data_IF_951837501296
#
_entry.id   IF_951837501296
#
_cell.length_a   1.000
_cell.length_b   1.000
_cell.length_c   1.000
_cell.angle_alpha   90.00
_cell.angle_beta   90.00
_cell.angle_gamma   90.00
#
_symmetry.space_group_name_H-M   'P 1'
#
loop_
_entity.id
_entity.type
_entity.pdbx_description
1 polymer ?
#
# COMPACT_ATOMS: atom_id res chain seq x y z
N UNK A 1 -21.53 5.49 12.80
CA UNK A 1 -20.64 5.71 12.29
C UNK A 1 -19.78 6.70 11.88
N UNK A 2 -18.81 7.71 12.85
CA UNK A 2 -18.03 8.98 12.44
C UNK A 2 -17.55 8.95 10.97
N UNK A 3 -17.99 9.86 9.69
CA UNK A 3 -17.09 9.60 8.74
C UNK A 3 -16.49 11.31 8.82
N UNK A 4 -15.03 10.98 8.20
CA UNK A 4 -14.40 11.75 7.46
C UNK A 4 -14.42 11.94 5.89
N UNK A 5 -15.01 13.58 5.60
CA UNK A 5 -15.41 13.54 3.97
C UNK A 5 -14.30 14.49 3.60
N UNK A 6 -13.46 14.43 3.20
CA UNK A 6 -11.83 14.93 2.32
C UNK A 6 -12.57 15.70 1.27
N UNK A 7 -12.41 17.47 1.53
CA UNK A 7 -13.53 18.11 0.51
C UNK A 7 -12.50 18.16 -0.69
N UNK A 8 -11.44 17.34 -0.97
CA UNK A 8 -10.84 16.80 -2.41
C UNK A 8 -11.66 16.06 -3.17
N UNK A 9 -12.41 15.10 -2.47
CA UNK A 9 -12.57 13.54 -2.75
C UNK A 9 -14.01 13.58 -2.86
N UNK A 10 -14.68 14.71 -2.70
CA UNK A 10 -16.27 15.20 -2.63
C UNK A 10 -16.63 14.74 -4.22
N UNK A 11 -16.09 14.92 -4.94
CA UNK A 11 -16.18 14.85 -6.80
C UNK A 11 -16.22 13.45 -7.46
N UNK A 12 -15.40 12.72 -6.41
CA UNK A 12 -15.08 11.10 -6.81
C UNK A 12 -16.58 10.41 -7.14
N UNK A 13 -16.81 10.09 -8.09
CA UNK A 13 -18.18 9.26 -8.04
C UNK A 13 -18.01 7.79 -7.81
N UNK A 14 -16.91 6.94 -7.31
CA UNK A 14 -17.06 6.07 -6.34
C UNK A 14 -16.34 6.17 -5.22
N UNK A 15 -16.53 7.39 -4.59
CA UNK A 15 -16.57 7.61 -3.06
C UNK A 15 -17.34 6.75 -2.24
N UNK A 16 -16.82 5.77 -1.14
CA UNK A 16 -17.97 5.07 -0.27
C UNK A 16 -16.95 5.16 0.58
N UNK A 17 -17.31 4.30 1.77
CA UNK A 17 -17.20 4.32 3.81
C UNK A 17 -16.64 2.94 3.61
N UNK A 18 -15.56 2.37 4.17
CA UNK A 18 -15.31 1.47 5.12
C UNK A 18 -15.68 1.49 6.31
N UNK A 19 -16.46 0.33 7.04
CA UNK A 19 -16.19 0.89 8.09
C UNK A 19 -15.02 0.19 8.80
N UNK A 20 -14.04 1.08 9.45
CA UNK A 20 -13.23 0.63 10.36
C UNK A 20 -13.43 0.93 12.19
N UNK A 21 -14.24 0.01 13.28
CA UNK A 21 -14.42 -0.19 14.31
C UNK A 21 -16.11 1.06 14.01
N UNK A 22 -15.32 2.15 14.33
CA UNK A 22 -16.74 3.29 14.66
C UNK A 22 -16.45 4.21 13.59
N UNK A 23 -15.69 4.00 12.52
CA UNK A 23 -15.07 5.13 11.99
C UNK A 23 -15.32 4.91 10.58
N UNK A 24 -15.61 5.72 9.51
CA UNK A 24 -15.90 5.45 7.84
C UNK A 24 -14.88 5.98 7.31
N UNK A 25 -13.96 5.04 6.72
CA UNK A 25 -12.77 5.07 6.27
C UNK A 25 -13.20 5.74 4.45
N UNK A 26 -12.66 6.42 4.05
CA UNK A 26 -12.79 7.02 2.51
C UNK A 26 -12.23 5.83 1.41
N UNK A 27 -13.16 5.50 0.51
CA UNK A 27 -12.80 4.08 0.13
C UNK A 27 -13.30 4.05 -1.49
N UNK A 28 -12.57 2.84 -2.33
CA UNK A 28 -13.45 3.19 -3.71
C UNK A 28 -14.32 1.95 -3.67
N UNK A 29 -15.14 2.81 -3.94
CA UNK A 29 -16.24 1.05 -4.23
C UNK A 29 -17.18 1.61 -5.50
N UNK A 30 -17.40 1.18 -6.57
CA UNK A 30 -18.17 0.96 -8.01
C UNK A 30 -19.65 0.05 -7.74
N UNK A 31 -20.34 0.88 -7.19
CA UNK A 31 -21.75 0.10 -7.15
C UNK A 31 -22.26 -0.53 -8.34
N UNK A 32 -22.47 -0.12 -9.15
CA UNK A 32 -22.92 -0.72 -10.84
C UNK A 32 -22.09 -1.46 -10.95
N UNK A 33 -21.18 -2.35 -11.02
CA UNK A 33 -20.12 -3.16 -11.27
C UNK A 33 -19.85 -3.97 -10.04
N UNK A 34 -20.37 -3.95 -8.81
CA UNK A 34 -20.52 -4.57 -7.27
C UNK A 34 -18.87 -4.72 -7.06
N UNK A 35 -18.27 -3.51 -7.14
CA UNK A 35 -17.03 -3.15 -6.92
C UNK A 35 -17.01 -3.12 -5.09
N UNK A 36 -15.99 -3.63 -4.40
CA UNK A 36 -15.99 -2.99 -2.55
C UNK A 36 -14.87 -3.35 -2.86
N UNK A 37 -14.32 -2.75 -1.68
CA UNK A 37 -13.17 -3.67 -0.79
C UNK A 37 -13.03 -4.69 -0.21
N UNK A 38 -11.78 -5.88 -0.43
CA UNK A 38 -11.76 -6.78 0.43
C UNK A 38 -11.63 -6.57 1.80
N UNK A 39 -12.47 -7.11 2.77
CA UNK A 39 -12.15 -7.04 4.40
C UNK A 39 -10.65 -7.44 4.66
N UNK A 40 -10.18 -8.20 4.57
CA UNK A 40 -8.86 -8.99 4.49
C UNK A 40 -7.92 -7.99 4.34
N UNK A 41 -7.85 -7.65 2.95
CA UNK A 41 -6.87 -6.70 2.08
C UNK A 41 -6.81 -5.47 2.56
N UNK A 42 -8.17 -4.70 2.79
CA UNK A 42 -7.99 -3.06 3.33
C UNK A 42 -7.66 -2.99 5.06
N UNK A 43 -8.17 -3.92 6.08
CA UNK A 43 -7.47 -4.24 7.20
C UNK A 43 -6.06 -4.31 7.26
N UNK A 44 -5.06 -4.55 6.04
CA UNK A 44 -4.16 -5.01 6.47
C UNK A 44 -3.27 -3.91 6.07
N UNK A 45 -3.82 -2.98 5.14
CA UNK A 45 -3.59 -1.56 4.45
C UNK A 45 -3.77 -0.70 5.74
N UNK A 46 -4.69 -0.44 6.54
CA UNK A 46 -5.04 -0.08 7.66
C UNK A 46 -3.73 0.35 8.90
N UNK A 47 -3.86 -1.47 9.13
CA UNK A 47 -2.53 -2.05 10.03
C UNK A 47 -1.51 -0.91 9.59
N UNK A 48 -1.07 -1.33 8.39
CA UNK A 48 0.52 -1.19 7.94
C UNK A 48 0.58 0.39 7.92
N UNK A 49 -0.34 1.52 7.82
CA UNK A 49 -0.24 2.79 7.93
C UNK A 49 -0.11 3.06 9.54
N UNK A 50 -0.79 2.67 10.45
CA UNK A 50 -1.12 2.53 11.97
C UNK A 50 0.21 2.40 12.23
N UNK A 51 0.49 0.93 12.02
CA UNK A 51 2.07 0.73 12.56
C UNK A 51 3.38 1.96 11.90
N UNK A 52 3.23 2.56 10.77
CA UNK A 52 4.34 3.34 10.50
C UNK A 52 4.20 4.35 11.00
N UNK A 53 2.95 5.04 11.56
CA UNK A 53 3.07 6.18 12.04
C UNK A 53 2.88 6.05 13.32
N UNK A 54 2.89 5.01 13.86
CA UNK A 54 3.78 4.47 15.50
C UNK A 54 5.29 5.06 15.35
N UNK A 55 5.65 4.55 14.19
CA UNK A 55 7.32 4.77 14.10
C UNK A 55 7.79 6.06 13.94
N UNK A 56 6.94 6.55 12.73
CA UNK A 56 7.27 7.87 12.65
C UNK A 56 6.22 9.14 12.35
N UNK A 57 6.15 10.41 12.65
CA UNK A 57 5.17 11.47 12.70
C UNK A 57 4.63 11.32 11.24
N UNK A 58 5.56 11.43 10.73
CA UNK A 58 5.60 11.64 9.01
C UNK A 58 5.85 10.53 8.00
N UNK A 59 5.10 9.77 7.49
CA UNK A 59 5.12 8.41 6.26
C UNK A 59 5.22 9.24 4.78
N UNK A 60 5.88 8.49 4.23
CA UNK A 60 6.10 8.52 2.92
C UNK A 60 5.24 7.52 2.26
N UNK A 61 4.26 7.58 1.47
CA UNK A 61 3.65 6.19 1.00
C UNK A 61 3.70 6.52 -1.19
N UNK A 62 4.40 5.10 -1.08
CA UNK A 62 4.77 5.08 -3.11
C UNK A 62 3.84 3.91 -3.56
N UNK A 63 2.70 4.24 -4.51
CA UNK A 63 1.99 2.85 -5.03
C UNK A 63 2.87 2.59 -6.08
N UNK A 64 2.77 1.49 -7.05
CA UNK A 64 3.22 1.01 -8.25
C UNK A 64 2.79 -0.27 -8.45
N UNK A 65 3.38 -0.73 -9.76
CA UNK A 65 2.81 -2.02 -10.32
C UNK A 65 3.84 -2.93 -10.74
N UNK A 66 4.50 -3.84 -10.80
CA UNK A 66 5.52 -4.84 -10.95
C UNK A 66 4.55 -6.04 -12.14
N UNK A 67 4.98 -5.89 -13.37
CA UNK A 67 4.68 -6.98 -14.29
C UNK A 67 6.27 -7.61 -14.27
N UNK A 68 5.13 -9.00 -14.50
CA UNK A 68 5.83 -9.96 -14.86
C UNK A 68 6.05 -10.68 -16.33
N UNK A 69 7.32 -11.40 -17.06
CA UNK A 69 7.04 -11.58 -18.33
C UNK A 69 6.58 -12.56 -19.04
N UNK A 70 6.49 -14.23 -17.68
CA UNK A 70 5.81 -14.87 -17.82
C UNK A 70 4.87 -15.09 -16.53
N UNK A 71 3.91 -15.85 -16.37
CA UNK A 71 2.46 -16.59 -15.95
C UNK A 71 4.15 -17.32 -14.60
N UNK A 72 3.35 -17.39 -13.43
CA UNK A 72 4.11 -18.13 -12.69
C UNK A 72 2.89 -18.50 -11.54
N UNK A 73 2.48 -19.74 -11.05
CA UNK A 73 1.70 -20.12 -10.30
C UNK A 73 1.90 -19.64 -8.49
N UNK A 74 3.13 -19.75 -8.63
CA UNK A 74 3.70 -19.25 -6.94
C UNK A 74 4.12 -17.77 -6.49
N UNK A 75 4.22 -17.70 -5.35
CA UNK A 75 4.73 -15.91 -5.35
C UNK A 75 6.37 -15.82 -4.82
N UNK A 76 7.02 -16.63 -5.64
CA UNK A 76 8.43 -16.82 -5.44
C UNK A 76 9.62 -15.38 -6.27
N UNK A 77 8.64 -15.11 -7.54
CA UNK A 77 9.14 -13.86 -7.53
C UNK A 77 9.16 -12.57 -6.79
N UNK A 78 7.98 -12.06 -5.92
CA UNK A 78 7.73 -11.16 -5.16
C UNK A 78 8.31 -10.96 -3.90
N UNK A 79 8.92 -12.51 -3.70
CA UNK A 79 9.51 -13.21 -1.94
C UNK A 79 10.89 -12.50 -2.53
N UNK A 80 11.11 -12.99 -4.15
CA UNK A 80 12.88 -12.58 -3.80
C UNK A 80 13.16 -10.98 -4.18
N UNK A 81 12.29 -10.44 -4.84
CA UNK A 81 12.03 -8.68 -5.16
C UNK A 81 11.97 -8.51 -3.39
N UNK A 82 11.29 -8.89 -2.26
CA UNK A 82 10.96 -8.31 -1.55
C UNK A 82 12.11 -8.27 -0.56
N UNK A 83 12.96 -9.53 -0.74
CA UNK A 83 14.42 -9.73 -0.13
C UNK A 83 15.07 -8.77 -0.38
N UNK A 84 15.39 -8.61 -1.87
CA UNK A 84 16.77 -7.96 -2.55
C UNK A 84 16.14 -6.51 -2.12
N UNK A 85 14.60 -6.10 -2.00
CA UNK A 85 14.88 -4.37 -1.99
C UNK A 85 14.18 -4.12 -0.24
N UNK A 86 14.49 -4.63 0.01
CA UNK A 86 14.86 -4.98 2.38
C UNK A 86 15.98 -4.84 2.33
N UNK A 87 17.12 -5.50 1.46
CA UNK A 87 18.38 -5.93 1.85
C UNK A 87 18.90 -4.32 1.46
N UNK A 88 18.71 -3.80 0.14
CA UNK A 88 19.16 -2.79 -0.55
C UNK A 88 18.48 -1.44 0.10
N UNK A 89 17.48 -1.37 0.70
CA UNK A 89 16.84 -0.50 1.25
C UNK A 89 18.09 0.08 3.05
N UNK A 90 17.95 -1.06 3.86
CA UNK A 90 19.32 -1.65 4.90
C UNK A 90 20.38 -1.08 4.65
N UNK A 91 21.05 -0.79 3.23
CA UNK A 91 21.93 -0.67 2.76
C UNK A 91 22.24 0.86 3.01
N UNK A 92 21.50 1.55 2.25
CA UNK A 92 21.25 3.08 1.84
C UNK A 92 20.74 3.72 2.97
N UNK A 93 19.75 3.16 3.89
CA UNK A 93 18.86 4.34 4.93
C UNK A 93 19.55 3.31 6.25
N UNK A 94 20.20 4.09 7.13
CA UNK A 94 20.39 3.93 8.45
C UNK A 94 19.43 4.58 9.39
N UNK A 95 18.97 3.67 10.70
CA UNK A 95 17.83 4.48 11.53
C UNK A 95 16.31 4.56 10.70
N UNK A 96 16.21 3.77 9.62
CA UNK A 96 14.77 4.32 8.91
C UNK A 96 13.82 2.76 8.98
N UNK A 97 12.89 2.86 8.53
CA UNK A 97 12.02 1.71 8.12
C UNK A 97 11.18 1.62 6.35
N UNK A 98 11.57 0.26 6.30
CA UNK A 98 10.22 0.19 4.54
C UNK A 98 9.39 -0.74 5.17
N UNK A 99 8.42 -0.59 5.00
CA UNK A 99 7.29 -1.48 4.47
C UNK A 99 6.64 -1.76 3.28
N UNK A 100 6.91 -2.99 2.81
CA UNK A 100 6.55 -3.48 1.30
C UNK A 100 4.72 -4.04 1.74
N UNK A 101 3.89 -3.91 0.97
CA UNK A 101 2.68 -4.51 1.14
C UNK A 101 2.49 -4.71 -0.77
N UNK A 102 1.78 -5.70 -0.91
CA UNK A 102 1.32 -5.80 -2.39
C UNK A 102 0.04 -6.91 -2.25
N UNK A 103 -0.41 -7.01 -3.39
CA UNK A 103 -1.97 -7.54 -3.74
C UNK A 103 -1.62 -8.06 -5.24
N UNK A 104 -1.86 -9.13 -5.29
CA UNK A 104 -1.73 -9.93 -6.86
C UNK A 104 -3.24 -10.33 -7.80
N UNK A 105 -2.77 -9.41 -8.80
CA UNK A 105 -4.36 -9.55 -9.58
C UNK A 105 -3.48 -10.70 -11.07
N UNK A 106 -5.01 -11.27 -11.66
CA UNK A 106 -4.32 -11.33 -12.73
C UNK A 106 -6.11 -11.29 -13.23
N UNK A 107 -6.13 -10.27 -14.34
CA UNK A 107 -7.13 -10.15 -15.10
C UNK A 107 -7.17 -10.93 -16.58
N UNK A 108 -7.37 -10.29 -17.17
CA UNK A 108 -7.38 -10.53 -18.84
C UNK A 108 -5.85 -10.77 -19.11
N UNK A 109 -4.56 -10.77 -18.24
CA UNK A 109 -3.14 -10.56 -18.60
C UNK A 109 -2.46 -11.91 -18.67
N UNK A 110 -1.52 -12.25 -19.68
CA UNK A 110 -1.35 -13.58 -19.93
C UNK A 110 -0.47 -13.64 -18.58
N UNK A 111 0.03 -12.69 -17.93
CA UNK A 111 1.40 -13.04 -16.58
C UNK A 111 0.43 -12.40 -15.60
N UNK A 112 0.40 -12.45 -14.30
CA UNK A 112 0.11 -11.76 -13.16
C UNK A 112 0.67 -10.60 -13.13
N UNK A 113 0.20 -9.69 -12.11
CA UNK A 113 0.52 -8.66 -12.09
C UNK A 113 0.91 -8.30 -10.28
N UNK A 114 1.17 -7.73 -9.82
CA UNK A 114 1.67 -6.88 -8.34
C UNK A 114 1.10 -5.57 -8.62
N UNK A 115 0.15 -5.42 -7.93
CA UNK A 115 -0.33 -3.72 -7.30
C UNK A 115 0.29 -3.56 -5.95
N UNK A 116 1.38 -2.94 -5.69
CA UNK A 116 2.30 -2.60 -4.52
C UNK A 116 2.46 -1.58 -3.89
N UNK A 117 2.43 -1.09 -2.37
CA UNK A 117 2.75 -0.02 -1.98
C UNK A 117 4.12 -0.08 -0.53
N UNK A 118 4.53 1.18 -0.95
CA UNK A 118 5.81 1.06 0.13
C UNK A 118 5.35 2.20 1.49
N UNK A 119 5.74 1.53 2.38
CA UNK A 119 5.40 2.73 3.45
C UNK A 119 6.40 3.23 4.21
N UNK A 120 7.49 4.48 4.45
CA UNK A 120 8.79 4.57 4.32
C UNK A 120 9.02 5.73 5.61
N UNK A 121 9.58 5.94 5.76
CA UNK A 121 9.79 7.13 7.13
C UNK A 121 9.71 8.41 6.60
N UNK A 122 9.04 9.28 6.34
CA UNK A 122 9.23 11.10 5.75
C UNK A 122 9.66 11.76 6.58
N UNK A 123 10.43 11.65 7.18
CA UNK A 123 12.12 12.16 7.71
C UNK A 123 13.01 12.05 7.25
N UNK A 124 13.83 10.71 6.28
CA UNK A 124 14.60 10.31 5.67
C UNK A 124 14.30 10.47 4.59
N UNK A 125 12.84 9.97 3.80
CA UNK A 125 12.80 9.97 2.19
C UNK A 125 11.52 10.96 2.07
N UNK A 126 11.99 12.25 1.52
CA UNK A 126 11.18 13.11 0.79
C UNK A 126 10.83 13.54 -0.66
N UNK A 127 10.91 12.41 -1.37
CA UNK A 127 11.02 12.10 -2.82
C UNK A 127 11.13 10.60 -3.32
N UNK A 128 10.12 10.45 -4.35
CA UNK A 128 10.04 9.30 -4.69
C UNK A 128 10.99 8.68 -5.32
N UNK A 129 11.45 9.15 -6.30
CA UNK A 129 12.44 9.04 -7.10
C UNK A 129 13.20 8.05 -7.19
N UNK A 130 13.95 8.09 -5.23
CA UNK A 130 15.43 7.43 -5.28
C UNK A 130 14.77 5.86 -5.03
N UNK A 131 13.73 5.88 -4.13
CA UNK A 131 13.30 4.28 -3.76
C UNK A 131 12.44 4.16 -5.30
N UNK A 132 11.99 4.70 -6.04
CA UNK A 132 11.28 4.38 -7.70
C UNK A 132 12.81 3.38 -8.45
N UNK A 133 13.66 4.04 -7.90
CA UNK A 133 15.15 3.62 -9.17
C UNK A 133 15.28 2.42 -8.59
N UNK A 134 15.32 2.37 -7.19
CA UNK A 134 15.69 0.86 -6.36
C UNK A 134 14.92 -0.14 -6.57
N UNK A 135 13.23 0.09 -6.87
CA UNK A 135 12.26 -0.53 -6.99
C UNK A 135 12.52 -1.37 -8.28
N UNK A 136 12.60 -0.26 -9.45
CA UNK A 136 13.13 -0.85 -10.84
C UNK A 136 14.30 -1.76 -10.71
N UNK A 137 15.21 -1.30 -9.88
CA UNK A 137 16.74 -1.71 -10.21
C UNK A 137 16.20 -3.40 -9.16
N UNK A 138 15.68 -3.78 -8.07
CA UNK A 138 15.60 -4.54 -7.93
C UNK A 138 14.97 -5.37 -8.54
N UNK A 139 13.68 -5.50 -9.20
CA UNK A 139 12.34 -5.94 -9.77
C UNK A 139 13.21 -6.71 -11.14
N UNK A 140 13.68 -5.75 -12.00
CA UNK A 140 14.43 -6.19 -13.03
C UNK A 140 15.72 -7.12 -12.55
N UNK A 141 16.48 -7.08 -11.98
CA UNK A 141 17.64 -7.71 -11.12
C UNK A 141 17.40 -9.33 -10.94
N UNK A 142 16.30 -9.49 -10.02
CA UNK A 142 15.33 -10.21 -9.46
C UNK A 142 14.27 -11.17 -10.53
N UNK A 143 13.81 -10.84 -11.68
CA UNK A 143 12.84 -12.00 -12.37
C UNK A 143 12.47 -11.15 -13.48
N UNK A 144 13.40 -9.77 -14.03
CA UNK A 144 13.52 -9.21 -14.98
C UNK A 144 12.40 -8.86 -16.03
N UNK A 145 11.49 -8.51 -14.61
CA UNK A 145 10.09 -7.90 -14.83
C UNK A 145 10.16 -6.63 -15.21
N UNK A 146 8.86 -5.52 -15.72
CA UNK A 146 8.83 -4.45 -15.84
C UNK A 146 8.31 -3.63 -14.94
N UNK A 147 7.82 -2.29 -14.45
CA UNK A 147 7.61 -1.60 -13.41
C UNK A 147 6.89 -0.27 -13.91
N UNK A 148 5.56 -0.01 -13.33
CA UNK A 148 5.43 0.95 -13.84
C UNK A 148 4.36 2.12 -12.75
N UNK A 149 4.60 2.74 -12.78
CA UNK A 149 3.81 4.59 -12.07
C UNK A 149 2.89 4.56 -12.50
N UNK A 150 1.67 4.49 -11.62
CA UNK A 150 0.36 5.16 -11.77
C UNK A 150 0.60 6.63 -11.67
N UNK A 151 -0.43 7.53 -12.12
CA UNK A 151 -0.73 8.90 -11.60
C UNK A 151 -1.05 8.91 -9.57
N UNK A 152 -0.55 10.15 -9.08
CA UNK A 152 -0.62 10.16 -7.84
C UNK A 152 -0.35 9.10 -7.02
N UNK A 153 0.82 8.58 -7.42
CA UNK A 153 1.64 7.45 -6.91
C UNK A 153 2.63 7.85 -5.51
N UNK A 154 2.50 9.20 -5.45
CA UNK A 154 3.25 9.54 -4.12
C UNK A 154 2.60 10.50 -3.05
N UNK A 155 2.41 10.06 -1.69
CA UNK A 155 2.03 10.69 -0.95
C UNK A 155 2.72 11.05 0.39
N UNK A 156 3.46 12.16 0.86
CA UNK A 156 4.05 13.03 2.21
C UNK A 156 2.98 13.16 2.98
N UNK A 157 3.04 12.01 3.98
CA UNK A 157 1.84 12.63 5.00
C UNK A 157 2.05 12.61 6.58
N UNK A 158 1.83 13.69 7.56
CA UNK A 158 2.07 13.89 8.62
C UNK A 158 0.89 13.26 9.56
N UNK A 159 0.90 12.75 10.22
CA UNK A 159 0.13 12.11 11.19
C UNK A 159 -0.93 12.90 11.67
N UNK A 160 -1.37 13.95 11.47
CA UNK A 160 -2.22 15.09 11.73
C UNK A 160 -2.86 15.39 10.60
N UNK A 161 -2.37 15.54 9.44
CA UNK A 161 -2.96 15.75 8.28
C UNK A 161 -3.85 14.26 7.43
N UNK A 162 -5.06 14.47 8.36
CA UNK A 162 -6.03 13.77 7.66
C UNK A 162 -6.54 13.78 6.30
N UNK A 163 -6.30 14.83 5.61
CA UNK A 163 -6.33 15.17 4.32
C UNK A 163 -5.92 14.44 3.21
N UNK A 164 -4.29 14.47 3.72
CA UNK A 164 -3.14 12.74 2.73
C UNK A 164 -3.68 11.91 3.45
N UNK A 165 -4.01 11.84 4.66
CA UNK A 165 -4.63 10.00 5.04
C UNK A 165 -5.45 9.83 4.58
N UNK A 166 -6.60 10.39 4.17
CA UNK A 166 -7.79 9.89 3.41
C UNK A 166 -7.60 9.44 1.95
N UNK A 167 -6.85 10.57 1.51
CA UNK A 167 -6.32 10.32 -0.10
C UNK A 167 -5.47 9.27 0.01
N UNK A 168 -4.15 8.59 0.69
CA UNK A 168 -3.83 7.99 0.72
C UNK A 168 -4.84 6.44 0.91
N UNK A 169 -5.49 6.26 1.85
CA UNK A 169 -6.60 5.11 2.13
C UNK A 169 -7.27 4.94 0.61
N UNK A 170 -7.85 6.05 0.48
CA UNK A 170 -9.21 5.91 -1.19
C UNK A 170 -8.10 5.01 -1.40
N UNK A 171 -6.65 5.74 -1.96
CA UNK A 171 -5.95 5.64 -3.12
C UNK A 171 -5.85 3.58 -3.00
N UNK A 172 -5.26 3.26 -2.12
CA UNK A 172 -4.76 2.19 -1.84
C UNK A 172 -6.16 1.32 -1.60
N UNK A 173 -7.48 1.59 -1.07
CA UNK A 173 -8.64 0.90 -1.37
C UNK A 173 -9.02 0.73 -2.63
N UNK A 174 -8.48 1.05 -3.72
CA UNK A 174 -8.33 0.30 -4.98
C UNK A 174 -7.40 -0.99 -5.08
N UNK A 175 -6.51 -0.78 -4.66
CA UNK A 175 -5.74 -2.37 -4.29
C UNK A 175 -6.60 -3.46 -3.35
N UNK A 176 -7.85 -3.15 -3.31
CA UNK A 176 -8.67 -4.39 -1.92
C UNK A 176 -9.77 -4.13 -3.00
N UNK A 177 -10.13 -3.64 -4.30
CA UNK A 177 -11.17 -4.43 -4.97
C UNK A 177 -11.04 -5.89 -4.91
N UNK A 178 -13.06 -6.41 -4.46
CA UNK A 178 -13.37 -8.17 -4.82
C UNK A 178 -12.69 -8.48 -6.40
N UNK A 179 -12.93 -7.98 -7.13
CA UNK A 179 -12.17 -7.87 -8.56
C UNK A 179 -10.60 -8.39 -9.06
N UNK A 180 -10.89 -9.67 -9.86
CA UNK A 180 -9.63 -9.27 -10.53
C UNK A 180 -8.39 -10.14 -9.73
N UNK A 181 -9.03 -10.21 -8.92
CA UNK A 181 -8.11 -10.94 -7.30
C UNK A 181 -8.18 -12.99 -7.51
N UNK A 182 -8.88 -13.42 -8.72
CA UNK A 182 -9.11 -14.72 -8.86
C UNK A 182 -7.93 -15.89 -8.80
N UNK A 183 -7.59 -16.84 -8.02
CA UNK A 183 -6.50 -17.28 -7.83
C UNK A 183 -6.89 -18.89 -8.96
N UNK A 184 -5.65 -18.81 -10.12
CA UNK A 184 -5.47 -20.39 -10.20
C UNK A 184 -4.85 -21.35 -9.47
N UNK A 185 -4.28 -21.11 -8.56
CA UNK A 185 -4.00 -21.96 -7.40
C UNK A 185 -4.40 -21.59 -5.63
N UNK A 186 -5.24 -22.28 -5.19
CA UNK A 186 -5.65 -21.93 -3.93
C UNK A 186 -4.54 -21.63 -2.86
N UNK A 187 -3.80 -22.36 -3.14
CA UNK A 187 -2.31 -22.17 -1.84
C UNK A 187 -1.87 -20.63 -2.05
N UNK A 188 -1.84 -20.32 -3.03
CA UNK A 188 -1.18 -18.67 -3.50
C UNK A 188 -1.48 -17.65 -2.87
N UNK A 189 -0.49 -16.84 -2.32
CA UNK A 189 -1.59 -15.80 -1.19
C UNK A 189 -1.92 -14.67 -2.23
N UNK A 190 -2.99 -14.28 -2.04
CA UNK A 190 -3.56 -12.92 -3.00
C UNK A 190 -2.97 -11.44 -2.36
N UNK A 191 -1.94 -11.49 -1.08
CA UNK A 191 -1.79 -10.32 -1.28
C UNK A 191 -0.53 -10.77 0.33
N UNK A 192 0.20 -9.51 0.51
CA UNK A 192 1.10 -9.86 1.96
C UNK A 192 1.94 -8.47 1.81
N UNK A 193 2.89 -8.86 3.14
CA UNK A 193 3.51 -7.54 3.59
C UNK A 193 5.10 -7.91 4.07
N UNK A 194 6.11 -7.32 3.49
CA UNK A 194 7.51 -7.34 4.04
C UNK A 194 7.51 -6.15 5.00
N UNK A 195 8.26 -5.85 5.99
CA UNK A 195 8.86 -5.12 6.58
C UNK A 195 9.83 -5.07 7.18
N UNK A 196 11.20 -4.11 7.10
CA UNK A 196 12.28 -3.98 7.97
C UNK A 196 11.92 -2.09 8.60
N UNK A 197 11.95 -2.38 9.64
CA UNK A 197 12.64 -1.77 11.16
C UNK A 197 14.19 -1.21 11.63
N UNK A 198 14.45 -0.69 11.57
CA UNK A 198 15.70 -0.26 11.70
C UNK A 198 16.38 1.00 13.01
N UNK A 199 15.10 1.08 13.58
CA UNK A 199 14.96 2.11 14.67
C UNK A 199 13.91 1.80 16.16
N UNK A 200 14.10 2.06 17.04
CA UNK A 200 13.24 2.10 18.16
C UNK A 200 11.51 2.56 17.86
N UNK A 201 10.88 1.20 17.96
CA UNK A 201 9.51 1.82 18.25
C UNK A 201 8.72 2.31 19.24
N UNK A 202 8.20 3.14 19.12
CA UNK A 202 6.90 3.36 20.38
C UNK A 202 5.84 2.47 20.09
N UNK A 203 5.47 2.57 20.50
CA UNK A 203 3.85 1.67 20.34
C UNK A 203 2.65 2.34 20.26
N UNK A 204 2.58 2.91 19.01
CA UNK A 204 0.92 3.54 19.25
C UNK A 204 -0.43 3.07 17.90
N UNK A 205 -1.25 2.35 18.80
CA UNK A 205 -2.14 1.69 17.77
C UNK A 205 -2.76 2.97 17.17
N UNK A 206 -3.80 2.82 15.83
CA UNK A 206 -3.74 3.85 14.77
C UNK A 206 -5.17 4.32 15.27
N UNK A 207 -6.23 3.35 16.02
CA UNK A 207 -7.23 3.88 16.74
C UNK A 207 -6.73 5.39 17.35
N UNK A 208 -5.55 5.69 18.10
CA UNK A 208 -5.08 6.50 19.22
C UNK A 208 -4.52 7.49 17.99
N UNK A 209 -4.27 7.61 16.45
CA UNK A 209 -4.38 8.73 15.95
C UNK A 209 -6.27 9.13 15.47
N UNK A 210 -6.72 7.93 14.79
CA UNK A 210 -8.12 8.04 14.27
C UNK A 210 -9.14 8.89 15.05
N UNK A 211 -9.08 8.57 16.55
CA UNK A 211 -9.38 9.35 17.91
C UNK A 211 -9.72 10.70 17.94
N UNK A 212 -8.66 11.20 17.51
CA UNK A 212 -8.13 12.34 17.90
C UNK A 212 -8.43 13.07 16.38
N UNK A 213 -9.37 12.94 15.46
CA UNK A 213 -9.63 13.24 14.10
C UNK A 213 -11.11 13.39 13.62
N UNK A 214 -11.82 11.69 13.99
CA UNK A 214 -12.70 11.62 13.63
C UNK A 214 -13.67 11.97 14.14
N UNK A 215 -14.23 13.30 15.02
CA UNK A 215 -15.37 13.79 15.84
C UNK A 215 -16.58 12.58 15.27
#
# INVERSE_FOLDING_TARGET
>A
MKKYIPKNLRSEINLDYYKYNDYGLPSYFCRENNIYPDNKIINKIILLLGDSFSISKRITVIRFDLHLPKYSDKNESITKFSRKLLSEFKCKYKKSFIKLFWVREQNKSQSQHYHCALFVDGNVIHHSASLQNMVDFCWKETNNGTHSIPKNCYYLCHQSDMSTLANIIYRLSYLAKNITKERKNSHTKRYGSSSLILRKKESKPLHSILSKYIK
#
